data_IF_782438669288
#
_entry.id   IF_782438669288
#
_cell.length_a   1.000
_cell.length_b   1.000
_cell.length_c   1.000
_cell.angle_alpha   90.00
_cell.angle_beta   90.00
_cell.angle_gamma   90.00
#
_symmetry.space_group_name_H-M   'P 1'
#
loop_
_entity.id
_entity.type
_entity.pdbx_description
1 polymer ?
#
# COMPACT_ATOMS: atom_id res chain seq x y z
N UNK A 1 -8.29 -29.10 -39.32
CA UNK A 1 -8.39 -29.99 -38.08
C UNK A 1 -7.13 -29.51 -37.53
N UNK A 2 -7.01 -28.29 -36.76
CA UNK A 2 -5.78 -27.71 -35.61
C UNK A 2 -6.10 -27.89 -34.27
N UNK A 3 -5.77 -29.41 -33.67
CA UNK A 3 -5.61 -29.47 -32.54
C UNK A 3 -4.26 -28.70 -31.06
N UNK A 4 -4.87 -27.21 -31.46
CA UNK A 4 -3.78 -27.06 -30.52
C UNK A 4 -3.78 -28.00 -28.68
N UNK A 5 -2.97 -28.51 -28.95
CA UNK A 5 -2.39 -29.11 -27.63
C UNK A 5 -1.50 -27.96 -26.83
N UNK A 6 -1.85 -27.67 -25.91
CA UNK A 6 -1.16 -27.28 -24.94
C UNK A 6 -0.27 -28.55 -24.28
N UNK A 7 0.57 -28.94 -24.08
CA UNK A 7 1.16 -30.09 -24.26
C UNK A 7 0.89 -29.94 -21.88
N UNK A 8 0.26 -31.35 -21.67
CA UNK A 8 -0.62 -31.52 -20.39
C UNK A 8 1.04 -30.51 -19.19
N UNK A 9 2.48 -31.00 -19.91
CA UNK A 9 3.77 -30.69 -19.30
C UNK A 9 3.56 -28.87 -19.42
N UNK A 10 3.05 -28.45 -20.05
CA UNK A 10 3.31 -26.77 -20.12
C UNK A 10 2.35 -26.03 -18.93
N UNK A 11 1.23 -26.98 -18.93
CA UNK A 11 -0.15 -26.98 -17.92
C UNK A 11 0.40 -26.67 -16.25
N UNK A 12 1.25 -28.01 -15.97
CA UNK A 12 1.46 -28.43 -14.91
C UNK A 12 3.00 -27.65 -14.21
N UNK A 13 3.77 -27.16 -15.43
CA UNK A 13 4.99 -26.29 -15.28
C UNK A 13 3.93 -25.05 -14.37
N UNK A 14 3.41 -24.52 -15.06
CA UNK A 14 2.84 -23.04 -14.57
C UNK A 14 1.90 -23.08 -12.87
N UNK A 15 1.39 -24.15 -13.10
CA UNK A 15 0.63 -24.69 -11.74
C UNK A 15 1.98 -24.99 -11.19
N UNK A 16 2.67 -25.45 -10.96
CA UNK A 16 4.55 -25.80 -10.15
C UNK A 16 4.64 -24.47 -9.86
N UNK A 17 4.67 -23.02 -11.19
CA UNK A 17 5.13 -21.59 -10.80
C UNK A 17 4.47 -21.01 -9.97
N UNK A 18 3.16 -21.08 -10.28
CA UNK A 18 2.14 -20.95 -9.55
C UNK A 18 2.14 -20.78 -7.84
N UNK A 19 2.32 -22.15 -7.53
CA UNK A 19 2.34 -22.38 -5.99
C UNK A 19 3.49 -22.18 -5.12
N UNK A 20 5.09 -22.12 -6.38
CA UNK A 20 6.22 -21.49 -5.63
C UNK A 20 6.02 -19.90 -5.03
N UNK A 21 5.66 -19.31 -6.25
CA UNK A 21 4.90 -17.97 -6.64
C UNK A 21 4.18 -17.53 -5.09
N UNK A 22 3.03 -18.14 -4.55
CA UNK A 22 2.47 -17.90 -4.06
C UNK A 22 3.40 -18.44 -2.53
N UNK A 23 3.60 -19.53 -2.21
CA UNK A 23 4.89 -19.55 -0.92
C UNK A 23 5.47 -18.67 -0.81
N UNK A 24 5.89 -18.03 -1.97
CA UNK A 24 7.02 -16.84 -1.71
C UNK A 24 6.24 -15.44 -1.34
N UNK A 25 5.84 -15.40 -2.41
CA UNK A 25 5.03 -13.84 -2.02
C UNK A 25 3.93 -13.78 -0.31
N UNK A 26 3.21 -14.64 -0.17
CA UNK A 26 2.62 -14.77 1.50
C UNK A 26 3.51 -13.81 2.12
N UNK A 27 4.87 -14.86 2.61
CA UNK A 27 5.57 -14.36 3.72
C UNK A 27 6.19 -12.70 3.77
N UNK A 28 6.67 -13.00 2.45
CA UNK A 28 7.63 -11.42 2.01
C UNK A 28 6.24 -10.15 2.16
N UNK A 29 5.07 -10.37 1.61
CA UNK A 29 3.55 -9.44 1.47
C UNK A 29 3.22 -8.82 3.19
N UNK A 30 3.67 -10.26 3.51
CA UNK A 30 3.04 -9.89 4.91
C UNK A 30 4.15 -8.76 5.96
N UNK A 31 5.15 -9.47 5.41
CA UNK A 31 6.29 -8.71 6.02
C UNK A 31 6.50 -6.99 5.88
N UNK A 32 6.24 -6.90 4.63
CA UNK A 32 5.94 -5.60 3.97
C UNK A 32 5.08 -4.75 4.65
N UNK A 33 3.91 -5.24 4.12
CA UNK A 33 2.44 -4.80 5.02
C UNK A 33 2.27 -4.57 5.98
N UNK A 34 3.13 -5.35 7.49
CA UNK A 34 3.59 -5.43 8.74
C UNK A 34 4.15 -3.92 8.84
N UNK A 35 5.36 -4.08 8.42
CA UNK A 35 6.34 -2.55 8.51
C UNK A 35 5.66 -1.51 7.96
N UNK A 36 4.79 -1.11 6.53
CA UNK A 36 3.97 -0.09 6.65
C UNK A 36 2.44 0.34 7.12
N UNK A 37 2.07 -0.69 7.76
CA UNK A 37 1.26 -0.54 9.69
C UNK A 37 1.42 0.15 10.32
N UNK A 38 2.47 -0.35 10.75
CA UNK A 38 3.67 -0.33 12.16
C UNK A 38 3.85 1.69 11.72
N UNK A 39 4.45 1.59 10.64
CA UNK A 39 4.61 2.96 10.40
C UNK A 39 4.25 4.29 10.44
N UNK A 40 2.68 3.82 9.69
CA UNK A 40 1.95 4.56 9.41
C UNK A 40 1.04 4.71 11.05
N UNK A 41 0.79 4.15 11.80
CA UNK A 41 0.09 4.06 13.32
C UNK A 41 0.95 4.67 13.87
N UNK A 42 2.39 4.70 13.69
CA UNK A 42 3.13 5.75 14.47
C UNK A 42 3.39 7.28 13.80
N UNK A 43 3.48 7.04 12.64
CA UNK A 43 3.31 8.98 12.49
C UNK A 43 1.40 9.34 12.58
N UNK A 44 0.72 8.50 12.52
CA UNK A 44 -0.91 9.09 12.70
C UNK A 44 -0.72 9.50 14.38
N UNK A 45 0.01 8.51 15.16
CA UNK A 45 0.56 8.83 16.47
C UNK A 45 0.83 10.26 17.29
N UNK A 46 1.91 10.75 16.54
CA UNK A 46 2.65 11.74 16.02
C UNK A 46 1.92 12.81 15.48
N UNK A 47 1.03 12.46 14.65
CA UNK A 47 0.27 13.82 13.87
C UNK A 47 -1.08 14.06 14.84
N UNK A 48 -1.57 13.61 15.21
CA UNK A 48 -2.44 13.69 16.74
C UNK A 48 -1.97 14.45 17.70
N UNK A 49 -0.94 13.72 18.29
CA UNK A 49 -0.15 14.72 18.93
C UNK A 49 0.31 15.93 18.76
N UNK A 50 0.44 16.24 17.42
CA UNK A 50 1.00 17.45 17.12
C UNK A 50 -0.37 18.63 16.72
N UNK A 51 -1.44 18.23 15.86
CA UNK A 51 -2.63 18.51 16.16
C UNK A 51 -3.35 18.85 17.88
N UNK A 52 -3.13 17.95 18.79
CA UNK A 52 -3.73 18.27 19.93
C UNK A 52 -2.88 20.12 20.64
N UNK A 53 -1.67 19.62 20.68
CA UNK A 53 -0.55 20.62 20.47
C UNK A 53 -0.60 22.44 19.65
N UNK A 54 -1.44 22.08 18.76
CA UNK A 54 -1.53 23.29 18.02
C UNK A 54 -0.50 23.65 17.29
N UNK A 55 0.65 22.72 17.06
CA UNK A 55 1.79 22.60 16.15
C UNK A 55 2.32 22.45 14.97
N UNK A 56 1.50 23.34 14.06
CA UNK A 56 1.70 23.53 12.53
C UNK A 56 2.65 22.72 11.72
N UNK A 57 3.80 23.54 12.19
CA UNK A 57 5.20 22.87 11.41
C UNK A 57 5.19 21.15 11.96
N UNK A 58 4.90 20.56 13.06
CA UNK A 58 5.16 19.17 13.60
C UNK A 58 3.48 18.43 12.86
N UNK A 59 2.77 18.98 12.60
CA UNK A 59 1.48 18.58 11.39
C UNK A 59 2.57 18.49 10.19
N UNK A 60 2.81 19.24 9.77
CA UNK A 60 3.40 19.17 8.04
C UNK A 60 4.85 18.61 8.38
N UNK A 61 5.29 17.96 9.28
CA UNK A 61 6.53 17.45 9.19
C UNK A 61 5.87 15.93 9.36
N UNK A 62 4.16 15.48 9.89
CA UNK A 62 3.73 14.66 9.38
C UNK A 62 3.23 13.95 8.37
N UNK A 63 2.87 15.05 7.46
CA UNK A 63 2.45 15.23 6.07
C UNK A 63 3.11 14.31 5.19
N UNK A 64 4.93 14.82 5.32
CA UNK A 64 6.04 14.57 4.65
C UNK A 64 6.19 13.02 4.95
N UNK A 65 6.46 12.95 6.12
CA UNK A 65 6.27 11.41 7.05
C UNK A 65 5.70 10.35 6.21
N UNK A 66 4.48 10.59 6.31
CA UNK A 66 3.21 9.83 5.64
C UNK A 66 3.60 10.30 3.69
N UNK A 67 4.08 11.44 3.13
CA UNK A 67 4.22 10.44 2.13
C UNK A 67 5.62 9.98 1.69
N UNK A 68 6.57 9.76 2.38
CA UNK A 68 7.71 9.33 2.03
C UNK A 68 7.32 8.03 2.44
N UNK A 69 6.24 7.56 3.55
CA UNK A 69 5.90 6.40 3.89
C UNK A 69 5.30 5.54 3.07
N UNK A 70 4.68 5.95 2.24
CA UNK A 70 3.36 5.58 1.65
C UNK A 70 4.49 5.34 -0.01
N UNK A 71 5.14 5.93 -0.20
CA UNK A 71 6.02 6.02 -1.52
C UNK A 71 7.25 4.81 -1.25
N UNK A 72 7.50 4.64 -0.25
CA UNK A 72 8.51 3.81 0.13
C UNK A 72 7.47 2.18 0.38
N UNK A 73 6.71 1.70 0.63
CA UNK A 73 5.59 0.99 0.63
C UNK A 73 5.15 0.74 -1.19
N UNK A 74 4.74 1.56 -1.45
CA UNK A 74 4.59 1.32 -2.93
C UNK A 74 5.98 0.76 -3.82
N UNK A 75 6.74 1.60 -3.68
CA UNK A 75 8.48 0.72 -4.56
C UNK A 75 8.72 -0.40 -3.82
N UNK A 76 8.29 -0.89 -2.58
CA UNK A 76 8.41 -1.68 -1.84
C UNK A 76 7.56 -3.15 -2.25
N UNK A 77 6.62 -2.92 -2.61
CA UNK A 77 5.71 -3.87 -3.26
C UNK A 77 5.82 -4.02 -4.60
N UNK A 78 6.05 -3.14 -5.52
CA UNK A 78 6.31 -3.49 -6.76
C UNK A 78 7.77 -4.03 -7.25
N UNK A 79 8.72 -4.27 -6.18
CA UNK A 79 9.58 -5.04 -6.21
C UNK A 79 8.78 -6.98 -6.23
N UNK A 80 7.71 -6.72 -5.31
CA UNK A 80 7.33 -7.91 -5.05
C UNK A 80 6.40 -8.68 -6.98
N UNK A 81 7.05 -10.24 -7.09
CA UNK A 81 6.50 -10.62 -8.24
C UNK A 81 5.00 -11.28 -7.35
N UNK A 82 3.58 -10.57 -8.24
CA UNK A 82 2.46 -11.31 -7.55
C UNK A 82 1.92 -12.58 -8.47
N UNK A 83 1.36 -13.53 -7.56
CA UNK A 83 0.92 -14.60 -8.24
C UNK A 83 -0.24 -14.36 -9.16
N UNK A 84 -0.93 -14.87 -9.88
CA UNK A 84 -2.05 -14.67 -10.63
C UNK A 84 -3.30 -14.04 -10.08
N UNK A 85 -3.50 -15.02 -9.06
CA UNK A 85 -5.19 -15.19 -8.67
C UNK A 85 -5.26 -13.99 -7.56
N UNK A 86 -3.70 -13.01 -7.25
CA UNK A 86 -4.04 -11.89 -6.70
C UNK A 86 -3.30 -10.66 -6.99
N UNK A 87 -2.86 -10.71 -8.11
CA UNK A 87 -2.24 -9.33 -9.05
C UNK A 87 -2.91 -8.11 -9.47
N UNK A 88 -4.50 -8.89 -9.74
CA UNK A 88 -5.01 -7.36 -9.32
C UNK A 88 -5.07 -6.10 -8.37
N UNK A 89 -5.67 -7.70 -7.19
CA UNK A 89 -5.57 -6.79 -5.57
C UNK A 89 -4.47 -6.05 -5.38
N UNK A 90 -2.91 -7.14 -5.65
CA UNK A 90 -1.97 -6.37 -5.40
C UNK A 90 -1.32 -5.21 -6.39
N UNK A 91 -1.73 -4.83 -7.89
CA UNK A 91 -1.66 -3.57 -8.33
C UNK A 91 -2.42 -2.59 -8.01
N UNK A 92 -3.98 -2.41 -7.66
CA UNK A 92 -4.74 -1.80 -6.68
C UNK A 92 -4.42 -1.32 -5.34
N UNK A 93 -3.08 -2.75 -4.63
CA UNK A 93 -2.49 -1.45 -3.50
C UNK A 93 -1.49 -0.78 -3.70
N UNK A 94 -0.35 -1.36 -4.76
CA UNK A 94 0.21 -0.06 -5.59
C UNK A 94 -0.18 1.27 -5.80
N UNK A 95 -1.21 1.16 -6.70
CA UNK A 95 -2.07 2.52 -7.08
C UNK A 95 -2.24 3.49 -6.16
N UNK A 96 -3.17 2.77 -5.39
CA UNK A 96 -3.74 3.72 -4.30
C UNK A 96 -2.56 3.82 -2.87
N UNK A 97 -1.41 3.45 -2.91
CA UNK A 97 -0.08 3.97 -1.90
C UNK A 97 0.38 5.30 -2.81
N UNK A 98 0.35 5.16 -4.72
CA UNK A 98 1.41 6.09 -5.30
C UNK A 98 0.03 7.23 -5.07
N UNK A 99 -1.59 7.10 -5.45
CA UNK A 99 -2.05 8.06 -5.43
C UNK A 99 -2.75 8.79 -3.82
N UNK A 100 -2.00 8.44 -2.98
CA UNK A 100 -1.79 8.51 -1.86
C UNK A 100 -0.76 9.29 -1.15
N UNK A 101 0.76 8.98 -2.01
CA UNK A 101 1.75 10.05 -2.00
C UNK A 101 1.58 11.22 -2.64
N UNK A 102 0.95 11.01 -3.79
CA UNK A 102 0.91 12.41 -4.57
C UNK A 102 0.01 13.25 -3.80
N UNK A 103 -1.31 12.79 -3.19
CA UNK A 103 -2.07 13.67 -2.66
C UNK A 103 -1.49 14.26 -1.54
N UNK A 104 -0.25 13.77 -1.04
CA UNK A 104 0.17 13.93 0.42
C UNK A 104 1.57 14.89 -0.26
N UNK A 105 2.10 14.80 -1.09
CA UNK A 105 2.69 16.00 -1.71
C UNK A 105 2.32 16.93 -2.12
N UNK A 106 1.02 17.08 -2.91
CA UNK A 106 0.23 18.07 -3.49
C UNK A 106 0.01 19.39 -1.83
N UNK A 107 -0.51 18.49 -0.79
CA UNK A 107 -0.67 19.38 0.82
C UNK A 107 0.38 19.73 1.32
N UNK A 108 1.06 18.81 0.96
CA UNK A 108 2.92 19.34 1.41
C UNK A 108 3.22 20.57 0.98
N UNK A 109 3.29 20.88 -0.32
CA UNK A 109 3.32 21.97 -1.53
C UNK A 109 2.55 23.26 -0.74
N UNK A 110 1.11 22.34 -0.94
CA UNK A 110 0.23 23.59 -0.73
C UNK A 110 0.54 24.38 0.46
N UNK A 111 0.90 23.55 1.42
CA UNK A 111 0.95 24.31 3.24
C UNK A 111 2.32 24.98 3.10
N UNK A 112 3.27 24.83 2.48
CA UNK A 112 4.51 25.56 2.29
C UNK A 112 4.35 26.76 1.25
N UNK A 113 3.45 26.74 0.39
CA UNK A 113 2.68 27.95 -0.44
C UNK A 113 2.36 28.72 0.34
N UNK A 114 2.29 28.85 1.83
CA UNK A 114 1.50 29.66 2.73
C UNK A 114 0.22 29.40 2.32
N UNK A 115 -0.82 28.80 2.35
CA UNK A 115 -2.04 28.82 2.30
C UNK A 115 -2.21 28.18 3.76
N UNK A 116 -2.03 28.94 4.74
CA UNK A 116 -2.75 28.40 6.22
C UNK A 116 -4.13 28.14 7.01
N UNK A 117 -4.95 27.97 6.20
CA UNK A 117 -6.20 27.08 5.91
C UNK A 117 -6.44 25.86 5.73
N UNK A 118 -5.71 24.73 5.50
CA UNK A 118 -6.12 23.55 5.05
C UNK A 118 -5.74 22.17 5.88
N UNK A 119 -4.73 22.62 6.86
CA UNK A 119 -3.93 21.44 7.12
C UNK A 119 -4.93 20.68 8.68
N UNK A 120 -5.86 20.74 8.77
CA UNK A 120 -6.96 20.40 9.63
C UNK A 120 -8.14 19.64 9.18
N UNK A 121 -8.42 19.68 8.21
CA UNK A 121 -9.55 19.04 7.45
C UNK A 121 -9.21 17.39 6.86
N UNK A 122 -7.31 17.42 6.58
CA UNK A 122 -6.75 16.69 5.47
C UNK A 122 -6.47 15.40 6.71
N UNK A 123 -6.27 15.80 8.08
CA UNK A 123 -5.68 14.43 8.86
C UNK A 123 -6.90 13.46 8.67
N UNK A 124 -8.59 13.76 8.98
CA UNK A 124 -9.45 12.70 8.49
C UNK A 124 -9.31 12.26 7.43
N UNK A 125 -8.71 12.51 6.01
CA UNK A 125 -8.54 11.85 5.11
C UNK A 125 -7.14 10.84 5.30
N UNK A 126 -6.15 11.14 6.51
CA UNK A 126 -5.59 10.20 6.54
C UNK A 126 -6.32 8.96 7.29
N UNK A 127 -7.22 8.78 8.20
CA UNK A 127 -7.50 7.80 8.68
C UNK A 127 -8.35 7.18 7.70
N UNK A 128 -9.17 7.61 6.74
CA UNK A 128 -9.46 6.72 5.76
C UNK A 128 -8.17 6.13 4.90
N UNK A 129 -7.01 6.58 4.28
CA UNK A 129 -6.03 6.20 3.96
C UNK A 129 -5.77 4.78 4.50
N UNK A 130 -5.55 4.92 5.64
CA UNK A 130 -5.23 3.64 6.76
C UNK A 130 -6.23 2.40 6.46
N UNK A 131 -7.71 3.06 6.22
CA UNK A 131 -8.45 2.36 6.41
C UNK A 131 -8.54 1.41 4.87
N UNK A 132 -8.36 2.40 3.65
CA UNK A 132 -8.39 1.62 2.79
C UNK A 132 -7.15 0.53 2.36
N UNK A 133 -5.87 0.68 2.99
CA UNK A 133 -4.80 -0.31 3.33
C UNK A 133 -5.06 -1.26 3.64
N UNK A 134 -5.92 -1.23 5.17
CA UNK A 134 -6.00 -2.53 5.88
C UNK A 134 -7.57 -3.76 5.37
N UNK A 135 -8.06 -2.68 3.96
CA UNK A 135 -8.81 -3.29 3.50
C UNK A 135 -8.20 -4.03 1.98
N UNK A 136 -7.77 -3.47 1.49
CA UNK A 136 -7.07 -4.19 0.26
C UNK A 136 -5.74 -5.39 0.90
N UNK A 137 -5.77 -5.32 2.06
CA UNK A 137 -4.57 -6.37 2.52
C UNK A 137 -5.20 -7.36 2.55
N UNK A 138 -6.65 -7.39 3.30
CA UNK A 138 -7.63 -8.36 4.08
C UNK A 138 -8.23 -8.75 2.97
N UNK A 139 -8.65 -8.24 2.02
CA UNK A 139 -8.51 -9.28 0.71
C UNK A 139 -7.90 -9.88 -0.06
N UNK A 140 -6.67 -9.67 -0.22
CA UNK A 140 -4.95 -10.04 -0.47
C UNK A 140 -4.91 -11.71 0.34
N UNK A 141 -4.99 -11.22 2.02
CA UNK A 141 -5.26 -12.76 2.91
C UNK A 141 -5.90 -13.50 1.95
N UNK A 142 -7.37 -13.10 1.83
CA UNK A 142 -8.45 -13.77 2.03
C UNK A 142 -8.50 -14.66 0.36
N UNK A 143 -7.49 -14.10 -0.46
CA UNK A 143 -7.69 -14.61 -1.63
C UNK A 143 -6.01 -15.61 -1.80
N UNK A 144 -5.09 -15.39 -0.83
CA UNK A 144 -3.88 -16.25 -0.80
C UNK A 144 -4.42 -17.47 0.37
N UNK A 145 -5.54 -17.40 1.09
CA UNK A 145 -6.11 -18.19 1.61
C UNK A 145 -6.51 -19.59 1.12
N UNK A 146 -7.72 -18.98 -0.45
CA UNK A 146 -7.98 -20.08 -1.54
C UNK A 146 -7.17 -20.71 -2.32
N UNK A 147 -5.84 -20.38 -2.22
CA UNK A 147 -4.96 -21.26 -3.23
C UNK A 147 -5.00 -20.37 -4.61
N UNK A 148 -3.91 -20.61 -5.17
CA UNK A 148 -3.92 -20.27 -7.07
C UNK A 148 -5.24 -21.00 -7.56
#
# INVERSE_FOLDING_TARGET
>A
MFATGCSDSAQEQEAARQRELTEAFAPTFNEASSHHRTTMAEIQGSGRTALEAGDEDAVLDVYRSLRDASGAAADEFETLEAPANVSAQHQSLIENLRRQQQSLDDIVTAAEAQQDAALTEELQGLASLLADFATIHTAIDTKLAQGP
#
